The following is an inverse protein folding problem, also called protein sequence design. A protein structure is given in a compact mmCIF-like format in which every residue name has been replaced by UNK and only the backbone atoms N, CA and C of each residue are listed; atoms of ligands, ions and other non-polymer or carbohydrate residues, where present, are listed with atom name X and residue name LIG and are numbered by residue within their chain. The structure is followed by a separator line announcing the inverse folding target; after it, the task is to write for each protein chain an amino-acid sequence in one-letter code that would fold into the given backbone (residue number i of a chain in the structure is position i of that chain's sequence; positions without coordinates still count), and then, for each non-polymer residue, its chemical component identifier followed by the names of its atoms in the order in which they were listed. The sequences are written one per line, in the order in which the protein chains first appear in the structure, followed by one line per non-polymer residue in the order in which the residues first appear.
data_IF_965032973214
#
_entry.id   IF_965032973214
#
_cell.length_a   1.000
_cell.length_b   1.000
_cell.length_c   1.000
_cell.angle_alpha   90.00
_cell.angle_beta   90.00
_cell.angle_gamma   90.00
#
_symmetry.space_group_name_H-M   'P 1'
#
loop_
_entity.id
_entity.type
_entity.pdbx_description
1 polymer ?
#
# COMPACT_ATOMS: atom_id res chain seq x y z
N UNK A 1 12.18 -26.98 3.85
CA UNK A 1 13.16 -26.55 4.46
C UNK A 1 14.15 -25.99 3.93
N UNK A 2 15.08 -26.79 2.89
CA UNK A 2 16.19 -26.31 2.62
C UNK A 2 15.93 -24.73 1.96
N UNK A 3 15.09 -24.59 1.29
CA UNK A 3 14.74 -23.49 0.12
C UNK A 3 14.30 -22.17 0.97
N UNK A 4 13.69 -22.24 2.08
CA UNK A 4 13.37 -21.49 2.94
C UNK A 4 14.38 -20.49 3.89
N UNK A 5 15.20 -21.48 4.44
CA UNK A 5 16.45 -20.92 4.93
C UNK A 5 17.30 -20.44 4.08
N UNK A 6 17.74 -21.10 2.57
CA UNK A 6 18.45 -20.39 1.78
C UNK A 6 18.30 -19.23 1.12
N UNK A 7 16.82 -18.76 0.98
CA UNK A 7 16.03 -17.70 1.07
C UNK A 7 16.50 -16.44 2.28
N UNK A 8 16.32 -16.86 3.14
CA UNK A 8 16.30 -15.89 4.64
C UNK A 8 17.83 -15.62 5.01
N UNK A 9 18.93 -16.03 3.91
CA UNK A 9 20.68 -16.11 4.25
C UNK A 9 20.57 -15.38 3.07
N UNK A 10 20.43 -15.90 1.99
CA UNK A 10 20.45 -15.51 0.45
C UNK A 10 19.49 -14.37 -0.14
N UNK A 11 18.69 -14.22 0.22
CA UNK A 11 17.83 -13.09 -0.71
C UNK A 11 16.72 -12.42 0.60
N UNK A 12 17.68 -11.63 1.67
CA UNK A 12 16.79 -11.12 2.64
C UNK A 12 15.88 -10.37 2.10
N UNK A 13 15.65 -9.66 1.55
CA UNK A 13 14.45 -8.51 1.02
C UNK A 13 13.63 -9.64 0.45
N UNK A 14 13.51 -10.61 -0.41
CA UNK A 14 12.50 -11.29 -0.68
C UNK A 14 12.38 -12.00 0.25
N UNK A 15 12.74 -12.69 1.24
CA UNK A 15 12.31 -13.47 2.22
C UNK A 15 11.51 -12.26 3.38
N UNK A 16 11.85 -10.74 3.30
CA UNK A 16 10.84 -10.05 4.54
C UNK A 16 9.58 -9.31 3.53
N UNK A 17 9.78 -9.85 2.05
CA UNK A 17 8.60 -9.52 1.61
C UNK A 17 7.47 -10.28 1.50
N UNK A 18 7.72 -12.11 1.49
CA UNK A 18 7.05 -12.87 1.88
C UNK A 18 6.63 -12.99 2.90
N UNK A 19 7.39 -12.30 4.36
CA UNK A 19 6.85 -12.71 5.84
C UNK A 19 6.05 -11.35 5.52
N UNK A 20 5.99 -10.32 5.14
CA UNK A 20 4.84 -8.90 5.21
C UNK A 20 3.50 -9.71 4.23
N UNK A 21 3.58 -10.61 3.16
CA UNK A 21 2.45 -10.82 2.36
C UNK A 21 1.95 -12.56 3.43
N UNK A 22 2.40 -12.82 4.08
CA UNK A 22 2.19 -13.92 5.49
C UNK A 22 1.37 -13.44 6.16
N UNK A 23 1.76 -12.15 6.75
CA UNK A 23 1.34 -11.25 8.21
C UNK A 23 -0.25 -10.52 7.59
N UNK A 24 -0.47 -10.20 6.38
CA UNK A 24 -1.37 -9.62 5.85
C UNK A 24 -2.33 -10.50 5.72
N UNK A 25 -2.15 -11.65 4.87
CA UNK A 25 -3.09 -13.16 4.30
C UNK A 25 -3.69 -13.25 5.53
N UNK A 26 -2.80 -13.54 7.00
CA UNK A 26 -3.27 -14.25 8.36
C UNK A 26 -4.00 -13.23 9.14
N UNK A 27 -3.99 -11.56 8.68
CA UNK A 27 -5.06 -10.55 9.06
C UNK A 27 -6.13 -11.10 8.62
N UNK A 28 -6.41 -11.00 7.21
CA UNK A 28 -7.15 -11.56 6.62
C UNK A 28 -8.17 -12.60 7.06
N UNK A 29 -7.50 -13.61 7.03
CA UNK A 29 -8.05 -14.85 7.57
C UNK A 29 -8.66 -14.61 8.84
N UNK A 30 -7.87 -13.93 9.63
CA UNK A 30 -8.46 -14.08 10.84
C UNK A 30 -9.39 -12.89 11.26
N UNK A 31 -10.31 -12.64 10.11
CA UNK A 31 -11.09 -11.32 9.60
C UNK A 31 -10.69 -10.06 10.86
N UNK A 32 -9.67 -9.74 11.19
CA UNK A 32 -9.42 -8.55 11.69
C UNK A 32 -8.83 -7.30 10.72
N UNK A 33 -8.84 -7.69 9.64
CA UNK A 33 -8.78 -6.95 7.83
C UNK A 33 -9.89 -7.29 7.58
N UNK A 34 -10.55 -5.96 6.78
CA UNK A 34 -11.59 -6.50 5.56
C UNK A 34 -10.66 -6.09 4.34
N UNK A 35 -10.46 -7.17 4.00
CA UNK A 35 -10.14 -7.82 2.13
C UNK A 35 -10.93 -6.81 1.42
N UNK A 36 -11.04 -5.28 1.12
CA UNK A 36 -11.81 -4.20 0.40
C UNK A 36 -11.47 -2.73 0.57
N UNK A 37 -11.40 -2.27 -0.76
CA UNK A 37 -11.46 -0.77 -0.43
C UNK A 37 -12.80 -0.27 0.57
N UNK A 38 -12.77 0.39 1.23
CA UNK A 38 -13.69 1.37 2.14
C UNK A 38 -13.91 2.75 1.42
N UNK A 39 -14.77 2.73 0.79
CA UNK A 39 -15.14 3.75 -0.38
C UNK A 39 -15.39 5.15 0.51
N UNK A 40 -16.05 5.23 1.79
CA UNK A 40 -16.10 6.57 2.38
C UNK A 40 -14.47 7.01 3.46
N UNK A 41 -13.58 6.42 3.57
CA UNK A 41 -12.25 6.88 3.80
C UNK A 41 -11.69 6.99 2.42
N UNK A 42 -11.92 6.47 1.04
CA UNK A 42 -11.39 6.65 0.28
C UNK A 42 -11.62 7.68 -0.65
N UNK A 43 -12.93 8.03 -0.21
CA UNK A 43 -13.55 9.46 -1.34
C UNK A 43 -12.56 10.48 -0.62
N UNK A 44 -12.17 10.71 0.58
CA UNK A 44 -10.97 11.46 0.97
C UNK A 44 -9.97 11.56 -0.17
N UNK A 45 -9.55 10.89 -0.48
CA UNK A 45 -8.57 10.96 -1.28
C UNK A 45 -8.89 10.85 -3.09
N UNK A 46 -10.09 11.08 -3.66
CA UNK A 46 -10.51 11.05 -4.51
C UNK A 46 -10.53 12.73 -5.57
N UNK A 47 -10.42 12.55 -6.41
CA UNK A 47 -10.18 14.31 -6.83
C UNK A 47 -11.20 15.32 -7.22
N UNK A 48 -12.48 14.32 -7.14
CA UNK A 48 -13.75 15.22 -6.97
C UNK A 48 -14.20 15.10 -5.63
N UNK A 49 -14.07 14.68 -4.62
CA UNK A 49 -14.36 14.79 -3.09
C UNK A 49 -13.42 14.84 -1.99
N UNK A 50 -11.69 15.17 -2.48
CA UNK A 50 -10.75 15.09 -2.14
C UNK A 50 -10.74 16.63 -0.95
N UNK A 51 -10.41 15.85 0.28
CA UNK A 51 -10.50 16.89 1.98
C UNK A 51 -9.34 17.64 2.06
N UNK A 52 -9.81 19.34 1.88
CA UNK A 52 -8.36 20.03 1.56
C UNK A 52 -7.11 19.47 2.39
N UNK A 53 -5.93 19.46 1.63
CA UNK A 53 -4.80 19.42 1.63
C UNK A 53 -4.12 17.45 1.97
N UNK A 54 -5.11 17.06 0.97
CA UNK A 54 -4.68 15.91 1.12
C UNK A 54 -4.05 15.63 -0.39
N UNK A 55 -3.55 14.49 -1.17
CA UNK A 55 -2.69 13.80 -2.23
C UNK A 55 -4.33 13.04 -2.86
N UNK A 56 -5.13 12.72 -3.69
CA UNK A 56 -5.79 12.54 -4.46
C UNK A 56 -5.15 11.55 -5.88
N UNK A 57 -6.31 10.52 -6.27
CA UNK A 57 -6.33 9.68 -7.72
C UNK A 57 -7.54 10.73 -8.40
N UNK A 58 -6.96 10.07 -9.72
CA UNK A 58 -8.09 11.34 -10.62
C UNK A 58 -9.52 10.24 -10.61
N UNK A 59 -10.43 10.97 -11.09
CA UNK A 59 -11.98 10.48 -11.08
C UNK A 59 -11.52 8.94 -11.74
N UNK A 60 -10.88 8.87 -12.93
CA UNK A 60 -11.33 7.87 -13.51
C UNK A 60 -10.03 6.55 -13.71
N UNK A 61 -9.86 6.78 -12.30
CA UNK A 61 -8.40 5.62 -11.97
C UNK A 61 -9.63 4.19 -10.80
N UNK A 62 -9.38 3.51 -11.77
CA UNK A 62 -9.86 2.46 -10.39
C UNK A 62 -9.52 1.75 -9.47
N UNK A 63 -9.93 2.50 -8.07
CA UNK A 63 -8.90 2.59 -7.38
C UNK A 63 -9.04 0.96 -6.56
N UNK A 64 -10.34 0.05 -6.76
CA UNK A 64 -9.99 -1.28 -6.31
C UNK A 64 -9.32 -2.18 -7.34
N UNK A 65 -9.43 -1.86 -8.51
CA UNK A 65 -8.74 -2.63 -9.56
C UNK A 65 -7.25 -2.93 -9.04
N UNK A 66 -6.71 -0.90 -8.75
CA UNK A 66 -5.25 -0.67 -7.89
C UNK A 66 -4.82 -1.59 -6.89
N UNK A 67 -5.96 -1.91 -5.85
CA UNK A 67 -5.65 -2.72 -4.57
C UNK A 67 -5.72 -3.93 -4.76
N UNK A 68 -6.83 -4.70 -5.75
CA UNK A 68 -6.11 -5.50 -6.04
C UNK A 68 -5.16 -6.32 -6.57
N UNK A 69 -4.42 -5.19 -7.64
CA UNK A 69 -3.42 -5.37 -8.04
C UNK A 69 -1.72 -5.25 -7.33
N UNK A 70 -2.09 -4.54 -6.67
CA UNK A 70 -1.16 -4.18 -5.39
C UNK A 70 -1.03 -4.88 -4.03
N UNK A 71 -2.04 -5.54 -3.32
CA UNK A 71 -1.99 -5.55 -2.16
C UNK A 71 -1.33 -6.62 -1.67
N UNK A 72 -0.18 -6.88 -0.73
CA UNK A 72 0.64 -8.08 -0.61
C UNK A 72 1.91 -8.08 -1.34
N UNK A 73 1.66 -6.62 -2.08
CA UNK A 73 3.12 -7.04 -3.39
C UNK A 73 4.19 -6.05 -2.33
N UNK A 74 3.77 -4.79 -1.65
CA UNK A 74 4.74 -3.53 -0.72
C UNK A 74 5.48 -4.67 0.35
N UNK A 75 5.78 -3.85 1.14
CA UNK A 75 6.72 -3.96 2.45
C UNK A 75 5.73 -3.30 3.81
N UNK A 76 5.21 -3.78 5.09
CA UNK A 76 4.73 -3.46 5.66
C UNK A 76 5.67 -2.66 6.82
N UNK A 77 5.06 -1.25 6.77
CA UNK A 77 6.00 -0.33 8.11
C UNK A 77 6.25 -0.98 9.49
N UNK A 78 7.12 -1.20 9.65
CA UNK A 78 7.81 -1.54 11.23
C UNK A 78 7.85 -0.21 12.03
N UNK A 79 7.43 -0.26 12.58
CA UNK A 79 6.73 0.62 14.11
C UNK A 79 8.46 0.94 14.74
N UNK A 80 8.56 1.99 15.76
CA UNK A 80 9.91 2.29 16.39
C UNK A 80 10.02 0.65 17.46
N UNK A 81 9.08 -0.19 18.16
CA UNK A 81 9.07 -1.37 18.28
C UNK A 81 9.24 -2.50 18.19
N UNK A 82 9.42 -2.71 16.75
CA UNK A 82 9.79 -3.42 15.96
C UNK A 82 8.92 -4.46 15.56
N UNK A 83 7.18 -4.00 15.81
CA UNK A 83 5.93 -4.09 15.76
C UNK A 83 5.72 -3.85 14.47
N UNK A 84 4.95 -4.91 13.60
CA UNK A 84 3.75 -4.59 12.21
C UNK A 84 3.17 -3.93 12.39
N UNK A 85 3.04 -2.48 11.36
CA UNK A 85 1.72 -2.29 11.26
C UNK A 85 0.93 -2.47 10.11
N UNK A 86 -0.22 -1.46 10.31
CA UNK A 86 -1.47 -2.05 9.21
C UNK A 86 -0.66 -1.41 7.92
N UNK A 87 0.53 -0.68 7.91
CA UNK A 87 0.54 0.37 6.78
C UNK A 87 1.37 -0.74 5.41
N UNK A 88 0.58 -1.09 4.67
CA UNK A 88 1.73 -1.17 3.56
C UNK A 88 2.39 -0.47 2.61
N UNK A 89 3.72 -0.19 2.38
CA UNK A 89 3.95 0.63 1.24
C UNK A 89 4.79 0.01 -0.03
N UNK A 90 4.24 0.70 -0.80
CA UNK A 90 3.89 0.07 -2.63
C UNK A 90 4.54 1.11 -3.69
N UNK A 91 5.59 0.30 -4.18
CA UNK A 91 6.24 1.30 -5.13
C UNK A 91 5.11 1.29 -6.40
N UNK A 92 4.06 2.08 -7.19
CA UNK A 92 4.20 2.24 -8.36
C UNK A 92 4.87 2.46 -9.70
N UNK A 93 4.47 1.51 -10.75
CA UNK A 93 5.10 1.56 -11.67
C UNK A 93 4.15 1.31 -12.74
N UNK A 94 3.16 2.35 -12.80
CA UNK A 94 1.88 2.63 -13.72
C UNK A 94 2.41 3.32 -14.80
N UNK A 95 2.31 2.84 -16.48
CA UNK A 95 2.62 3.64 -17.25
C UNK A 95 1.55 4.75 -17.53
N UNK A 96 0.80 4.72 -16.57
CA UNK A 96 -0.10 5.89 -16.47
C UNK A 96 -0.50 6.78 -15.18
N UNK A 97 0.06 8.01 -15.37
CA UNK A 97 -0.84 8.30 -14.18
C UNK A 97 -2.12 8.27 -13.31
N UNK A 98 -1.62 8.03 -11.89
CA UNK A 98 -2.67 7.61 -11.10
C UNK A 98 -3.41 8.35 -10.38
N UNK A 99 -2.77 9.99 -10.24
CA UNK A 99 -2.77 10.89 -9.15
C UNK A 99 -1.79 11.69 -8.99
N UNK A 100 -2.26 12.84 -8.33
CA UNK A 100 -1.31 14.04 -7.52
C UNK A 100 -0.72 14.08 -6.10
N UNK A 101 0.57 14.42 -6.14
CA UNK A 101 0.75 14.74 -4.44
C UNK A 101 0.57 15.90 -4.15
N UNK A 102 0.00 15.91 -3.63
CA UNK A 102 -0.52 17.43 -3.48
C UNK A 102 0.51 18.76 -2.28
N UNK A 103 1.73 17.82 -2.15
CA UNK A 103 2.56 18.37 -1.80
C UNK A 103 3.79 18.74 -1.87
N UNK A 104 4.13 18.29 -3.18
CA UNK A 104 5.16 17.90 -4.18
C UNK A 104 4.51 19.00 -5.56
N UNK A 105 3.37 18.36 -5.60
CA UNK A 105 2.13 19.02 -7.28
C UNK A 105 2.91 17.32 -7.99
N UNK A 106 3.84 16.58 -8.25
CA UNK A 106 4.34 15.61 -9.13
C UNK A 106 3.14 14.52 -9.15
N UNK A 107 3.34 13.84 -10.46
CA UNK A 107 2.25 12.56 -10.42
C UNK A 107 3.40 11.76 -9.43
N UNK A 108 2.15 10.93 -8.67
CA UNK A 108 3.14 10.33 -7.31
C UNK A 108 3.25 8.47 -8.49
N UNK A 109 4.35 8.19 -7.51
CA UNK A 109 5.15 6.85 -7.84
C UNK A 109 4.99 6.08 -6.44
N UNK A 110 4.59 5.91 -5.49
CA UNK A 110 4.22 5.02 -4.75
C UNK A 110 2.96 5.61 -3.94
N UNK A 111 2.16 4.52 -3.06
CA UNK A 111 1.37 4.46 -2.44
C UNK A 111 1.19 3.83 -0.95
N UNK A 112 0.68 3.84 -0.03
CA UNK A 112 0.41 3.27 0.97
C UNK A 112 -1.17 2.89 1.34
N UNK A 113 -1.22 1.11 1.57
CA UNK A 113 -2.42 1.01 1.66
C UNK A 113 -2.27 0.73 3.02
N UNK A 114 -3.62 1.53 3.63
CA UNK A 114 -3.81 1.47 5.04
C UNK A 114 -5.25 0.42 5.47
N UNK A 115 -4.87 -0.60 6.10
CA UNK A 115 -5.78 -2.02 6.68
C UNK A 115 -6.68 -1.33 7.59
N UNK A 116 -7.68 -2.18 7.91
CA UNK A 116 -8.43 -1.64 8.68
C UNK A 116 -9.64 -2.78 8.82
N UNK A 117 -10.39 -3.12 10.04
CA UNK A 117 -11.62 -3.95 10.16
C UNK A 117 -12.99 -3.36 9.86
N UNK A 118 -12.86 -2.00 9.18
CA UNK A 118 -14.23 -1.65 7.83
C UNK A 118 -13.56 -1.66 6.70
N UNK A 119 -12.02 -2.12 6.28
CA UNK A 119 -11.64 -2.07 4.82
C UNK A 119 -10.38 -1.27 4.49
N UNK A 120 -9.89 -1.32 3.53
CA UNK A 120 -8.61 -0.64 3.23
C UNK A 120 -9.20 1.03 2.33
N UNK A 121 -7.85 2.04 2.84
CA UNK A 121 -8.03 2.83 1.88
C UNK A 121 -6.09 3.79 1.47
N UNK A 122 -6.60 3.89 0.18
CA UNK A 122 -4.90 4.16 -0.62
C UNK A 122 -4.49 5.40 -0.62
N UNK A 123 -3.73 5.95 -0.25
CA UNK A 123 -2.93 6.93 0.17
C UNK A 123 -1.76 7.08 -0.65
N UNK A 124 -2.05 8.33 -1.71
CA UNK A 124 -0.69 8.66 -2.40
C UNK A 124 0.10 9.14 -2.09
N UNK A 125 1.64 8.93 -2.74
CA UNK A 125 2.26 9.83 -2.29
C UNK A 125 3.82 9.60 -3.29
N UNK A 126 4.40 11.00 -3.34
CA UNK A 126 5.65 11.06 -4.00
C UNK A 126 6.47 10.90 -3.23
N UNK A 127 7.88 10.07 -3.64
CA UNK A 127 9.35 10.64 -3.05
C UNK A 127 10.26 10.49 -4.26
N UNK A 128 11.21 11.50 -3.46
CA UNK A 128 12.11 10.89 -4.90
C UNK A 128 12.95 9.73 -4.19
N UNK A 129 12.57 8.83 -5.98
CA UNK A 129 13.61 7.13 -5.75
C UNK A 129 15.01 8.20 -5.55
N UNK A 130 16.30 8.13 -4.93
CA UNK A 130 17.30 8.06 -5.05
C UNK A 130 18.00 6.81 -6.43
N UNK A 131 19.25 7.75 -6.88
CA UNK A 131 19.96 6.90 -7.89
C UNK A 131 20.59 5.70 -7.26
#
# INVERSE_FOLDING_TARGET
MAEFQDLKYNDVEKYEKLVDKAFIQNKFNAGEWLDKVNPEKQAWHIQSTVEKGKSYFFDDVDVEALYDKYKMTGTIRKLRSGAKSSDEKIDLFEDRLVGIDIFTGNPVNAMTIKYSKTGAHLILTYYERGN
#
